data_IF_559949268916
#
_entry.id   IF_559949268916
#
_cell.length_a   1.000
_cell.length_b   1.000
_cell.length_c   1.000
_cell.angle_alpha   90.00
_cell.angle_beta   90.00
_cell.angle_gamma   90.00
#
_symmetry.space_group_name_H-M   'P 1'
#
loop_
_entity.id
_entity.type
_entity.pdbx_description
1 polymer ?
#
# COMPACT_ATOMS: atom_id res chain seq x y z
N UNK A 1 -39.33 0.03 22.37
CA UNK A 1 -39.11 0.27 20.63
C UNK A 1 -38.05 1.63 20.39
N UNK A 2 -38.37 2.80 21.33
CA UNK A 2 -36.68 3.66 20.83
C UNK A 2 -35.39 3.45 20.84
N UNK A 3 -35.25 2.55 22.58
CA UNK A 3 -33.93 2.17 22.62
C UNK A 3 -33.53 1.13 21.73
N UNK A 4 -34.39 0.05 21.00
CA UNK A 4 -34.72 -0.60 20.06
C UNK A 4 -34.11 -0.54 18.80
N UNK A 5 -34.15 0.41 18.16
CA UNK A 5 -33.62 0.95 17.08
C UNK A 5 -32.41 1.96 17.52
N UNK A 6 -31.94 2.26 18.87
CA UNK A 6 -30.31 2.69 18.83
C UNK A 6 -29.96 1.64 18.86
N UNK A 7 -29.85 0.50 19.81
CA UNK A 7 -28.92 -0.40 19.95
C UNK A 7 -28.99 -1.62 18.20
N UNK A 8 -30.11 -1.49 17.58
CA UNK A 8 -29.74 -1.85 16.35
C UNK A 8 -28.61 -1.19 15.24
N UNK A 9 -28.77 0.49 15.08
CA UNK A 9 -27.94 1.52 14.32
C UNK A 9 -26.43 0.78 15.16
N UNK A 10 -26.57 0.97 16.48
CA UNK A 10 -24.77 1.08 16.76
C UNK A 10 -24.44 -0.26 16.35
N UNK A 11 -25.49 -1.90 16.54
CA UNK A 11 -24.45 -3.16 15.99
C UNK A 11 -23.78 -3.19 14.45
N UNK A 12 -24.92 -2.02 13.71
CA UNK A 12 -24.43 -1.73 12.57
C UNK A 12 -23.39 -1.61 11.93
N UNK A 13 -23.24 -0.21 12.66
CA UNK A 13 -22.34 0.41 12.84
C UNK A 13 -20.71 -0.48 13.23
N UNK A 14 -21.07 -0.94 14.14
CA UNK A 14 -19.82 -1.75 14.89
C UNK A 14 -19.39 -3.11 13.75
N UNK A 15 -20.55 -3.56 13.56
CA UNK A 15 -20.53 -4.64 12.01
C UNK A 15 -19.45 -4.13 11.19
N UNK A 16 -19.71 -2.77 10.49
CA UNK A 16 -19.50 -2.21 9.14
C UNK A 16 -17.70 -1.86 9.50
N UNK A 17 -16.68 -2.41 10.77
CA UNK A 17 -15.32 -2.40 11.04
C UNK A 17 -14.41 -3.40 10.54
N UNK A 18 -14.81 -4.48 9.86
CA UNK A 18 -14.17 -5.56 10.07
C UNK A 18 -13.59 -5.73 7.97
N UNK A 19 -12.81 -4.73 8.09
CA UNK A 19 -11.65 -4.52 7.51
C UNK A 19 -10.06 -4.93 7.89
N UNK A 20 -10.08 -6.22 7.65
CA UNK A 20 -8.72 -6.92 7.97
C UNK A 20 -7.59 -6.19 6.67
N UNK A 21 -7.13 -5.63 7.19
CA UNK A 21 -5.54 -4.95 6.85
C UNK A 21 -5.20 -6.40 5.96
N UNK A 22 -5.88 -6.37 4.93
CA UNK A 22 -4.52 -7.12 3.99
C UNK A 22 -3.43 -6.90 3.96
N UNK A 23 -2.58 -7.71 4.10
CA UNK A 23 -1.25 -7.56 3.97
C UNK A 23 -0.63 -7.16 2.35
N UNK A 24 -1.28 -6.19 1.93
CA UNK A 24 -1.10 -5.66 0.25
C UNK A 24 0.01 -5.18 -0.05
N UNK A 25 1.03 -5.22 0.96
CA UNK A 25 2.40 -5.01 0.66
C UNK A 25 3.14 -5.56 -0.59
N UNK A 26 3.20 -5.40 -1.90
CA UNK A 26 3.61 -5.88 -2.81
C UNK A 26 5.16 -5.66 -2.48
N UNK A 27 5.78 -7.08 -2.88
CA UNK A 27 7.62 -6.55 -2.56
C UNK A 27 8.06 -6.73 -4.14
N UNK A 28 8.96 -5.71 -4.45
CA UNK A 28 9.41 -5.19 -5.54
C UNK A 28 11.20 -5.42 -5.24
N UNK A 29 11.62 -6.76 -6.12
CA UNK A 29 13.24 -6.86 -6.35
C UNK A 29 13.20 -6.10 -7.30
N UNK A 30 14.40 -5.71 -7.54
CA UNK A 30 15.57 -5.06 -8.95
C UNK A 30 16.94 -5.47 -8.68
N UNK A 31 17.46 -5.88 -9.84
CA UNK A 31 18.65 -6.66 -9.97
C UNK A 31 19.58 -5.29 -10.70
N UNK A 32 20.02 -4.19 -9.95
CA UNK A 32 21.06 -3.24 -10.74
C UNK A 32 22.51 -3.43 -10.46
N UNK A 33 23.02 -2.63 -11.42
CA UNK A 33 24.30 -2.65 -11.05
C UNK A 33 24.94 -1.48 -10.03
N UNK A 34 25.13 -2.17 -8.49
CA UNK A 34 25.22 -1.36 -7.75
C UNK A 34 26.36 -1.31 -7.70
N UNK A 35 27.18 -2.34 -8.06
CA UNK A 35 29.12 -2.23 -7.77
C UNK A 35 29.54 -2.45 -9.57
N UNK A 36 30.74 -2.38 -9.34
CA UNK A 36 31.78 -2.74 -10.85
C UNK A 36 31.64 -1.47 -11.90
N UNK A 37 32.19 -1.88 -13.12
CA UNK A 37 32.14 -0.99 -14.49
C UNK A 37 30.78 -0.22 -14.75
N UNK A 38 29.45 -0.90 -13.64
CA UNK A 38 28.10 -0.15 -14.31
C UNK A 38 27.91 0.53 -13.06
N UNK A 39 28.15 0.64 -12.11
CA UNK A 39 28.00 1.28 -10.87
C UNK A 39 27.31 2.95 -10.92
N UNK A 40 27.82 3.88 -11.67
CA UNK A 40 27.24 5.12 -12.24
C UNK A 40 25.77 4.95 -12.31
N UNK A 41 25.21 3.94 -12.93
CA UNK A 41 23.61 3.76 -13.20
C UNK A 41 23.10 3.14 -12.12
N UNK A 42 23.42 2.53 -12.04
CA UNK A 42 22.75 1.82 -10.45
C UNK A 42 22.08 2.40 -9.37
N UNK A 43 22.93 3.81 -8.82
CA UNK A 43 21.86 4.43 -7.67
C UNK A 43 20.45 5.27 -8.66
N UNK A 44 21.14 6.24 -9.69
CA UNK A 44 20.13 6.95 -10.39
C UNK A 44 18.74 5.64 -10.63
N UNK A 45 19.37 4.53 -11.07
CA UNK A 45 18.03 3.33 -11.61
C UNK A 45 17.20 3.03 -10.21
N UNK A 46 17.71 3.13 -9.12
CA UNK A 46 17.30 2.72 -8.11
C UNK A 46 16.62 3.63 -7.44
N UNK A 47 16.80 5.15 -7.88
CA UNK A 47 16.15 6.35 -7.32
C UNK A 47 14.47 6.34 -7.90
N UNK A 48 14.62 5.88 -9.94
CA UNK A 48 13.86 5.91 -10.33
C UNK A 48 12.73 4.79 -9.88
N UNK A 49 13.23 3.86 -9.39
CA UNK A 49 12.47 3.00 -9.15
C UNK A 49 11.72 3.24 -7.74
N UNK A 50 12.13 3.83 -6.82
CA UNK A 50 12.27 4.08 -5.99
C UNK A 50 10.48 5.32 -6.09
N UNK A 51 10.83 6.03 -7.05
CA UNK A 51 10.12 7.61 -7.26
C UNK A 51 9.55 7.14 -8.17
N UNK A 52 8.94 5.84 -8.68
CA UNK A 52 7.74 5.12 -9.43
C UNK A 52 7.23 4.82 -8.16
N UNK A 53 7.41 3.89 -7.02
CA UNK A 53 6.89 3.18 -6.03
C UNK A 53 5.98 4.43 -5.53
N UNK A 54 6.74 5.35 -5.23
CA UNK A 54 6.43 6.49 -4.37
C UNK A 54 5.00 6.95 -4.95
N UNK A 55 4.99 7.39 -6.20
CA UNK A 55 4.02 7.76 -7.45
C UNK A 55 2.70 7.21 -7.46
N UNK A 56 2.86 5.43 -7.79
CA UNK A 56 1.96 4.39 -7.55
C UNK A 56 1.12 4.39 -6.05
N UNK A 57 2.15 4.07 -5.17
CA UNK A 57 1.14 4.22 -3.77
C UNK A 57 0.14 5.36 -3.55
N UNK A 58 0.75 6.72 -4.09
CA UNK A 58 0.09 8.01 -3.54
C UNK A 58 -0.81 7.85 -4.16
N UNK A 59 -1.16 7.36 -5.50
CA UNK A 59 -2.44 6.91 -6.25
C UNK A 59 -3.49 5.89 -6.45
N UNK A 60 -2.71 5.30 -4.69
CA UNK A 60 -3.88 3.76 -4.59
C UNK A 60 -3.12 3.03 -4.27
N UNK A 61 -2.38 2.94 -4.94
CA UNK A 61 -1.14 1.46 -5.03
C UNK A 61 -1.90 0.28 -6.29
N UNK A 62 -1.34 -0.65 -5.95
CA UNK A 62 -1.41 -2.02 -6.61
C UNK A 62 -2.73 -2.39 -6.95
N UNK A 63 -3.84 -2.33 -7.55
CA UNK A 63 -5.30 -2.85 -7.70
C UNK A 63 -5.97 -1.17 -7.07
N UNK A 64 -5.31 -0.71 -6.15
CA UNK A 64 -6.29 1.09 -6.19
C UNK A 64 -6.52 0.89 -4.35
#
# INVERSE_FOLDING_TARGET
>A
MKYLTVFAVLAIVLASGCVTPSDKEVKIGTLLPLTGDLAAYGGPMEDGARLAIKEVNENGGVLG
#
